data_IF_321075385286
#
_entry.id   IF_321075385286
#
_cell.length_a   1.000
_cell.length_b   1.000
_cell.length_c   1.000
_cell.angle_alpha   90.00
_cell.angle_beta   90.00
_cell.angle_gamma   90.00
#
_symmetry.space_group_name_H-M   'P 1'
#
loop_
_entity.id
_entity.type
_entity.pdbx_description
1 polymer ?
#
# COMPACT_ATOMS: atom_id res chain seq x y z
N UNK A 1 -1.90 21.08 -10.11
CA UNK A 1 -1.36 20.86 -11.02
C UNK A 1 -0.86 18.89 -10.99
N UNK A 2 0.01 19.20 -10.16
CA UNK A 2 1.21 17.70 -10.06
C UNK A 2 0.26 16.45 -10.27
N UNK A 3 -0.89 16.26 -9.87
CA UNK A 3 -2.05 15.22 -10.07
C UNK A 3 -2.07 15.09 -11.23
N UNK A 4 -2.73 16.14 -12.04
CA UNK A 4 -3.03 15.77 -13.69
C UNK A 4 -1.34 15.68 -14.85
N UNK A 5 0.01 16.09 -13.61
CA UNK A 5 0.84 15.64 -14.70
C UNK A 5 1.53 13.93 -14.65
N UNK A 6 0.86 13.87 -13.52
CA UNK A 6 1.33 12.56 -13.21
C UNK A 6 0.18 11.16 -13.71
N UNK A 7 -1.03 11.74 -13.46
CA UNK A 7 -2.12 10.79 -14.54
C UNK A 7 -2.11 11.02 -15.70
N UNK A 8 -0.90 11.82 -16.73
CA UNK A 8 -1.61 12.20 -18.09
C UNK A 8 -0.81 11.04 -18.25
N UNK A 9 -1.25 10.65 -19.76
CA UNK A 9 -0.85 9.36 -20.75
C UNK A 9 -0.06 9.95 -22.01
N UNK A 10 -0.37 11.22 -22.06
CA UNK A 10 0.43 11.96 -22.82
C UNK A 10 2.16 12.80 -23.00
N UNK A 11 2.36 12.82 -21.42
CA UNK A 11 3.36 13.00 -20.56
C UNK A 11 4.06 11.99 -20.51
N UNK A 12 5.63 12.13 -20.98
CA UNK A 12 6.99 10.92 -21.27
C UNK A 12 6.75 10.51 -19.77
N UNK A 13 7.14 9.20 -19.61
CA UNK A 13 7.55 8.92 -18.14
C UNK A 13 8.41 8.99 -17.62
N UNK A 14 9.74 9.43 -18.30
CA UNK A 14 10.74 9.92 -18.03
C UNK A 14 10.35 11.46 -16.96
N UNK A 15 9.50 11.94 -17.41
CA UNK A 15 9.32 13.21 -17.00
C UNK A 15 8.25 12.97 -15.60
N UNK A 16 7.73 11.94 -15.81
CA UNK A 16 7.01 11.65 -14.33
C UNK A 16 7.82 11.13 -13.44
N UNK A 17 8.84 10.19 -14.13
CA UNK A 17 10.03 9.73 -12.74
C UNK A 17 10.63 10.92 -12.49
N UNK A 18 10.86 11.89 -13.36
CA UNK A 18 11.99 12.55 -12.70
C UNK A 18 10.93 13.47 -11.57
N UNK A 19 9.53 14.05 -12.01
CA UNK A 19 9.31 14.61 -10.45
C UNK A 19 8.65 13.68 -9.36
N UNK A 20 8.29 11.99 -9.50
CA UNK A 20 8.55 11.40 -8.52
C UNK A 20 10.09 11.64 -7.66
N UNK A 21 10.61 11.71 -8.37
CA UNK A 21 12.19 11.86 -7.60
C UNK A 21 12.18 12.89 -6.61
N UNK A 22 11.41 13.77 -7.35
CA UNK A 22 11.52 14.93 -6.33
C UNK A 22 10.60 15.69 -5.91
N UNK A 23 9.66 14.26 -5.40
CA UNK A 23 7.85 14.77 -4.66
C UNK A 23 8.09 15.40 -4.01
N UNK A 24 8.97 15.76 -3.15
CA UNK A 24 8.70 16.35 -1.79
C UNK A 24 8.78 18.41 -2.06
N UNK A 25 9.14 18.42 -3.54
CA UNK A 25 9.19 19.79 -4.38
C UNK A 25 8.21 19.91 -4.73
N UNK A 26 7.20 18.48 -5.55
CA UNK A 26 6.17 18.97 -6.33
C UNK A 26 4.64 19.00 -5.58
N UNK A 27 5.32 18.21 -4.35
CA UNK A 27 3.75 17.94 -3.41
C UNK A 27 3.94 18.46 -1.54
N UNK A 28 4.64 19.83 -1.56
CA UNK A 28 5.41 20.35 -0.15
C UNK A 28 4.45 20.13 0.50
N UNK A 29 2.58 20.17 0.32
CA UNK A 29 1.75 19.52 1.04
C UNK A 29 0.95 18.15 1.14
N UNK A 30 0.23 18.50 2.32
CA UNK A 30 -0.73 16.86 2.09
C UNK A 30 -1.94 17.17 1.26
N UNK A 31 -1.76 17.62 -0.40
CA UNK A 31 -2.63 17.19 -1.01
C UNK A 31 -2.80 16.19 -1.30
N UNK A 32 -3.72 15.33 -0.66
CA UNK A 32 -4.62 14.06 -1.12
C UNK A 32 -4.80 13.63 -2.75
N UNK A 33 -5.18 14.11 -3.46
CA UNK A 33 -5.28 14.06 -5.28
C UNK A 33 -3.51 14.14 -5.08
N UNK A 34 -2.90 14.58 -5.04
CA UNK A 34 -1.50 14.83 -5.51
C UNK A 34 -1.12 13.33 -5.32
N UNK A 35 -0.94 13.17 -3.64
CA UNK A 35 -0.52 11.89 -3.42
C UNK A 35 -0.83 11.26 -4.04
N UNK A 36 -2.25 10.76 -3.99
CA UNK A 36 -2.64 9.71 -5.04
C UNK A 36 -2.17 9.17 -6.28
N UNK A 37 -2.51 10.34 -6.90
CA UNK A 37 -1.63 10.38 -8.25
C UNK A 37 -0.16 9.73 -8.52
N UNK A 38 0.12 10.35 -7.67
CA UNK A 38 1.86 10.13 -7.20
C UNK A 38 2.33 8.62 -6.72
N UNK A 39 1.13 8.26 -6.09
CA UNK A 39 1.43 6.52 -5.54
C UNK A 39 0.99 6.00 -6.44
N UNK A 40 0.02 6.47 -7.20
CA UNK A 40 -0.12 5.57 -8.82
C UNK A 40 0.62 5.56 -10.05
N UNK A 41 1.43 6.45 -10.10
CA UNK A 41 2.26 6.89 -11.14
C UNK A 41 3.97 5.61 -10.66
N UNK A 42 3.90 6.39 -9.33
CA UNK A 42 4.94 4.96 -8.95
C UNK A 42 5.03 3.60 -8.92
N UNK A 43 3.44 3.22 -8.46
CA UNK A 43 3.34 1.93 -9.23
C UNK A 43 3.35 0.94 -10.35
N UNK A 44 2.58 2.13 -11.30
CA UNK A 44 2.78 1.81 -12.38
C UNK A 44 3.80 1.78 -12.94
N UNK A 45 4.86 2.73 -12.54
CA UNK A 45 6.06 2.96 -13.53
C UNK A 45 7.40 1.64 -12.26
N UNK A 46 6.82 1.24 -11.34
CA UNK A 46 7.84 0.40 -10.46
C UNK A 46 8.75 1.20 -9.89
N UNK A 47 8.44 2.97 -9.65
CA UNK A 47 9.90 3.58 -9.03
C UNK A 47 9.95 3.35 -7.30
N UNK A 48 10.28 3.31 -6.82
CA UNK A 48 10.29 3.11 -5.59
C UNK A 48 10.46 4.45 -4.72
N UNK A 49 9.07 4.39 -3.79
CA UNK A 49 9.37 6.07 -3.17
C UNK A 49 9.75 5.04 -1.43
N UNK A 50 10.66 6.45 -0.61
CA UNK A 50 10.95 6.53 0.19
C UNK A 50 9.68 5.50 1.78
N UNK A 51 10.30 5.18 2.37
CA UNK A 51 9.44 4.97 3.46
C UNK A 51 8.64 5.98 4.49
N UNK A 52 9.10 6.92 4.20
CA UNK A 52 8.68 8.79 5.00
C UNK A 52 7.93 8.52 3.62
N UNK A 53 7.45 8.93 2.34
CA UNK A 53 6.52 9.16 1.41
C UNK A 53 5.80 8.12 1.76
N UNK A 54 5.85 6.78 1.57
CA UNK A 54 4.80 5.92 2.13
C UNK A 54 3.58 6.03 2.97
N UNK A 55 4.78 6.38 4.24
CA UNK A 55 3.62 6.70 5.28
C UNK A 55 3.19 8.17 5.25
N UNK A 56 3.35 9.24 4.52
CA UNK A 56 2.71 10.45 3.90
C UNK A 56 1.48 9.62 3.10
N UNK A 57 1.38 9.32 2.23
CA UNK A 57 0.48 8.81 1.08
C UNK A 57 -0.54 7.84 2.08
N UNK A 58 -0.24 7.21 3.13
CA UNK A 58 -0.81 6.01 3.68
C UNK A 58 -1.69 7.17 4.80
N UNK A 59 -1.57 8.38 5.55
CA UNK A 59 -1.82 8.96 6.39
C UNK A 59 -2.69 9.65 5.70
N UNK A 60 -2.37 10.31 4.66
CA UNK A 60 -3.28 11.24 3.74
C UNK A 60 -4.32 10.64 2.90
N UNK A 61 -4.28 9.87 1.97
CA UNK A 61 -4.91 8.86 0.99
C UNK A 61 -5.89 7.96 1.64
N UNK A 62 -5.36 7.62 2.62
CA UNK A 62 -5.98 6.10 3.32
C UNK A 62 -6.61 4.84 2.22
N UNK A 63 -5.57 5.21 1.02
CA UNK A 63 -5.97 4.38 0.43
C UNK A 63 -5.02 3.01 0.23
N UNK A 64 -5.99 1.93 0.60
CA UNK A 64 -4.93 0.79 1.55
C UNK A 64 -4.82 -0.26 0.68
N UNK A 65 -5.49 -0.41 -0.95
CA UNK A 65 -4.90 -1.05 -2.06
C UNK A 65 -3.63 -0.48 -2.61
N UNK A 66 -3.74 0.90 -2.39
CA UNK A 66 -1.81 1.28 -3.18
C UNK A 66 -1.39 1.21 -2.69
N UNK A 67 -1.40 1.22 -1.47
CA UNK A 67 -0.54 1.35 -0.34
C UNK A 67 0.16 0.13 0.18
N UNK A 68 -0.85 -0.55 0.07
CA UNK A 68 -0.36 -2.54 0.20
C UNK A 68 0.52 -2.56 -1.01
N UNK A 69 0.01 -2.42 -2.19
CA UNK A 69 0.63 -2.42 -3.49
C UNK A 69 2.47 -2.08 -3.44
N UNK A 70 2.60 -0.27 -3.09
CA UNK A 70 3.30 -0.09 -3.53
C UNK A 70 4.84 -0.55 -1.99
N UNK A 71 3.75 -0.77 -0.86
CA UNK A 71 4.29 -1.35 -0.06
C UNK A 71 5.17 -3.23 -0.41
N UNK A 72 4.69 -3.90 -1.35
CA UNK A 72 4.86 -5.17 -1.85
C UNK A 72 5.81 -4.82 -2.90
N UNK A 73 5.50 -3.70 -3.89
CA UNK A 73 6.72 -3.70 -4.80
C UNK A 73 8.07 -3.10 -4.17
N UNK A 74 7.81 -2.93 -3.19
CA UNK A 74 9.90 -2.38 -2.44
C UNK A 74 10.30 -3.64 -1.90
N UNK A 75 9.48 -4.89 -1.77
CA UNK A 75 9.97 -6.56 -1.55
C UNK A 75 11.58 -6.17 -0.29
N UNK A 76 11.98 -6.14 -0.22
CA UNK A 76 13.35 -6.74 0.80
C UNK A 76 13.85 -5.32 1.08
N UNK A 77 13.58 -4.58 0.11
CA UNK A 77 14.13 -3.00 0.54
C UNK A 77 13.32 -1.97 1.52
N UNK A 78 11.99 -2.16 2.15
CA UNK A 78 11.72 -1.76 2.94
C UNK A 78 11.71 -2.87 4.29
N UNK A 79 12.05 -2.55 5.42
CA UNK A 79 11.84 -3.01 6.72
C UNK A 79 10.55 -3.63 7.36
N UNK A 80 10.22 -4.95 8.16
CA UNK A 80 9.22 -5.18 8.43
C UNK A 80 8.64 -4.13 9.66
N UNK A 81 9.24 -3.34 10.62
CA UNK A 81 8.93 -2.39 10.89
C UNK A 81 8.57 -0.97 10.24
N UNK A 82 9.45 -0.88 8.92
CA UNK A 82 9.04 0.37 8.27
C UNK A 82 7.48 -0.37 7.96
N UNK A 83 7.26 -1.36 6.91
CA UNK A 83 5.61 -1.51 6.85
C UNK A 83 4.52 -1.56 7.73
N UNK A 84 4.92 -2.06 9.02
CA UNK A 84 3.84 -1.52 10.04
C UNK A 84 3.76 -0.29 10.22
N UNK A 85 4.50 0.98 10.58
CA UNK A 85 4.73 1.92 10.42
C UNK A 85 3.68 2.88 9.59
N UNK A 86 3.97 2.35 8.14
CA UNK A 86 3.09 2.87 7.02
C UNK A 86 2.15 2.10 7.16
N UNK A 87 1.83 0.82 7.71
CA UNK A 87 -0.06 0.50 7.31
C UNK A 87 -0.99 1.34 8.63
N UNK A 88 0.16 1.08 9.75
CA UNK A 88 -0.78 1.75 11.30
C UNK A 88 -1.41 3.67 10.77
N UNK A 89 -0.70 4.08 9.59
CA UNK A 89 -1.08 5.44 9.05
C UNK A 89 -2.70 5.13 8.36
N UNK A 90 -2.92 4.13 7.70
CA UNK A 90 -3.61 4.05 7.40
C UNK A 90 -5.36 3.67 8.03
N UNK A 91 -5.27 3.58 9.65
CA UNK A 91 -5.95 3.35 10.25
C UNK A 91 -6.70 1.80 10.80
N UNK A 92 -7.79 2.19 11.18
CA UNK A 92 -8.11 0.55 11.01
C UNK A 92 -8.58 0.15 10.20
N UNK A 93 -8.19 -1.51 9.44
CA UNK A 93 -8.03 -2.80 10.61
C UNK A 93 -6.29 -2.45 10.12
N UNK A 94 -5.44 -1.83 9.76
CA UNK A 94 -4.15 -1.85 9.42
C UNK A 94 -3.25 -1.18 11.31
N UNK A 95 -3.98 -0.30 11.86
CA UNK A 95 -3.18 -0.02 13.31
C UNK A 95 -3.76 -0.89 14.20
N UNK A 96 -4.48 -1.66 14.30
CA UNK A 96 -4.32 -3.04 14.70
C UNK A 96 -3.21 -3.82 15.08
N UNK A 97 -2.20 -3.84 13.81
CA UNK A 97 -1.21 -4.65 13.69
C UNK A 97 -0.37 -4.54 14.93
N UNK A 98 -0.50 -3.51 15.60
CA UNK A 98 0.41 -2.97 17.14
C UNK A 98 -0.53 -3.42 18.16
N UNK A 99 -1.80 -4.05 17.73
CA UNK A 99 -2.16 -4.08 19.18
C UNK A 99 -2.16 -5.52 19.76
N UNK A 100 -2.04 -5.77 20.64
CA UNK A 100 -1.50 -6.99 21.29
C UNK A 100 -3.20 -7.87 21.37
N UNK A 101 -3.38 -9.19 20.92
CA UNK A 101 -4.59 -9.96 20.73
C UNK A 101 -5.63 -9.15 19.73
N UNK A 102 -5.03 -8.44 18.99
CA UNK A 102 -5.94 -8.04 17.76
C UNK A 102 -6.22 -9.05 16.57
N UNK A 103 -7.28 -9.69 16.09
CA UNK A 103 -7.54 -10.40 14.95
C UNK A 103 -8.10 -9.64 13.66
N UNK A 104 -7.39 -8.78 13.31
CA UNK A 104 -7.88 -7.71 11.81
C UNK A 104 -7.94 -8.39 11.14
N UNK A 105 -8.68 -8.15 10.02
CA UNK A 105 -9.17 -8.88 8.70
C UNK A 105 -9.05 -7.95 8.20
N UNK A 106 -7.89 -8.55 6.91
CA UNK A 106 -7.81 -7.93 5.81
C UNK A 106 -8.45 -8.16 4.20
N UNK A 107 -8.08 -8.35 3.16
CA UNK A 107 -8.86 -8.20 1.98
C UNK A 107 -8.07 -9.31 1.36
N UNK A 108 -8.63 -10.56 0.88
CA UNK A 108 -8.18 -11.75 0.16
C UNK A 108 -7.07 -11.46 -0.61
N UNK A 109 -6.28 -10.38 -1.14
CA UNK A 109 -5.43 -10.28 -2.55
C UNK A 109 -4.07 -10.45 -2.75
N UNK A 110 -3.35 -10.91 -3.91
CA UNK A 110 -2.10 -11.21 -3.77
C UNK A 110 -1.29 -10.39 -3.23
N UNK A 111 -1.31 -9.05 -3.12
CA UNK A 111 -0.74 -7.83 -2.33
C UNK A 111 -0.52 -7.91 -1.00
N UNK A 112 -1.49 -7.93 -0.29
CA UNK A 112 -1.88 -8.02 1.17
C UNK A 112 -1.58 -9.44 1.79
N UNK A 113 -1.28 -10.60 0.56
CA UNK A 113 -0.90 -12.06 1.31
C UNK A 113 0.67 -11.76 1.37
N UNK A 114 1.25 -11.47 0.44
CA UNK A 114 2.17 -11.21 0.31
C UNK A 114 3.31 -10.48 1.51
N UNK A 115 2.68 -9.06 1.62
CA UNK A 115 3.05 -8.16 2.80
C UNK A 115 2.88 -9.10 4.10
N UNK A 116 1.88 -9.64 4.36
CA UNK A 116 1.25 -10.15 5.37
C UNK A 116 1.97 -11.59 5.84
N UNK A 117 2.54 -12.57 4.46
CA UNK A 117 3.32 -13.25 5.36
C UNK A 117 4.73 -13.30 4.92
N UNK A 118 4.98 -11.70 4.78
CA UNK A 118 6.71 -11.17 5.20
C UNK A 118 6.81 -10.72 6.59
N UNK A 119 5.70 -10.40 7.32
CA UNK A 119 5.01 -10.10 8.55
C UNK A 119 5.32 -11.08 9.54
N UNK A 120 4.86 -11.83 9.18
CA UNK A 120 4.69 -13.03 9.88
C UNK A 120 5.90 -13.96 9.84
N UNK A 121 6.80 -14.12 8.79
CA UNK A 121 8.31 -14.75 8.40
C UNK A 121 9.32 -14.15 9.13
N UNK A 122 9.05 -12.99 9.55
CA UNK A 122 9.89 -12.12 9.98
C UNK A 122 9.56 -11.56 11.72
N UNK A 123 8.61 -12.76 11.98
CA UNK A 123 7.99 -12.49 13.43
C UNK A 123 7.22 -11.85 14.08
N UNK A 124 6.53 -10.83 13.63
CA UNK A 124 5.59 -9.73 13.43
C UNK A 124 4.28 -10.07 13.68
N UNK A 125 4.07 -11.20 12.95
CA UNK A 125 2.91 -11.64 13.04
C UNK A 125 2.87 -13.20 13.76
N UNK A 126 2.08 -13.27 15.01
CA UNK A 126 2.30 -14.72 15.63
C UNK A 126 1.48 -15.52 14.99
N UNK A 127 0.04 -15.34 13.96
CA UNK A 127 -0.85 -15.95 13.15
C UNK A 127 -0.96 -15.72 12.34
N UNK A 128 -0.89 -15.91 10.38
CA UNK A 128 -2.10 -15.59 9.49
C UNK A 128 -2.58 -16.78 9.28
N UNK A 129 -4.37 -16.49 9.34
CA UNK A 129 -5.13 -17.68 8.80
C UNK A 129 -5.88 -17.12 7.59
N UNK A 130 -5.94 -17.35 6.75
CA UNK A 130 -7.04 -17.53 5.49
C UNK A 130 -8.34 -18.05 5.54
N UNK A 131 -9.48 -17.01 6.34
CA UNK A 131 -10.75 -17.37 6.13
C UNK A 131 -10.96 -17.47 4.72
N UNK A 132 -11.36 -18.56 3.52
CA UNK A 132 -12.27 -18.53 2.52
C UNK A 132 -13.55 -18.12 2.79
N UNK A 133 -13.51 -16.87 2.50
CA UNK A 133 -15.13 -16.90 1.91
C UNK A 133 -16.05 -17.99 1.60
N UNK A 134 -16.81 -18.26 2.56
CA UNK A 134 -17.84 -19.76 1.85
C UNK A 134 -18.41 -19.43 0.20
N UNK A 135 -17.76 -20.37 -0.70
CA UNK A 135 -18.29 -20.25 -1.91
C UNK A 135 -19.20 -21.53 -2.06
N UNK A 136 -20.22 -20.72 -1.47
CA UNK A 136 -21.58 -21.74 -1.72
C UNK A 136 -21.89 -21.86 -3.30
N UNK A 137 -22.12 -22.97 -3.48
CA UNK A 137 -23.01 -23.52 -4.30
C UNK A 137 -23.48 -24.90 -4.40
N UNK A 138 -24.78 -25.11 -3.53
CA UNK A 138 -25.40 -26.10 -3.35
C UNK A 138 -26.16 -26.29 -4.68
N UNK A 139 -26.05 -27.03 -5.31
CA UNK A 139 -27.13 -28.10 -6.65
C UNK A 139 -27.51 -29.13 -5.65
N UNK A 140 -28.75 -29.19 -6.03
CA UNK A 140 -29.09 -30.80 -5.56
C UNK A 140 -30.26 -30.71 -6.95
N UNK A 141 -29.62 -31.84 -7.90
CA UNK A 141 -29.93 -31.92 -8.80
C UNK A 141 -31.23 -33.75 -8.79
N UNK A 142 -32.74 -33.54 -9.27
CA UNK A 142 -32.95 -34.47 -9.22
C UNK A 142 -33.38 -34.86 -10.62
#
# INVERSE_FOLDING_TARGET
MTARLLGSTSISRTVQQAVLSRLDEFVPTDHRDALRAAGRCAATARVPLSPAKLEQIARVTRDAALVVLLVDQLGNAISTDQIIAVLANLGSPYAELTTSAASPTFPNDSHHLQVLARLKQDGRLPKLTRRQAKSQISVTIA
#
